data_IF_707498807853
#
_entry.id   IF_707498807853
#
_cell.length_a   1.000
_cell.length_b   1.000
_cell.length_c   1.000
_cell.angle_alpha   90.00
_cell.angle_beta   90.00
_cell.angle_gamma   90.00
#
_symmetry.space_group_name_H-M   'P 1'
#
loop_
_entity.id
_entity.type
_entity.pdbx_description
1 polymer ?
#
# COMPACT_ATOMS: atom_id res chain seq x y z
N UNK A 1 -26.12 32.96 -34.76
CA UNK A 1 -25.03 31.77 -34.28
C UNK A 1 -26.03 30.89 -35.35
N UNK A 2 -24.96 29.96 -36.10
CA UNK A 2 -25.17 28.92 -36.70
C UNK A 2 -25.54 27.17 -36.17
N UNK A 3 -26.29 26.81 -36.22
CA UNK A 3 -26.52 25.74 -35.44
C UNK A 3 -25.60 24.33 -35.37
N UNK A 4 -24.52 24.85 -36.35
CA UNK A 4 -23.48 23.66 -35.87
C UNK A 4 -22.60 24.34 -34.65
N UNK A 5 -22.60 25.68 -34.35
CA UNK A 5 -22.05 26.54 -33.71
C UNK A 5 -22.66 25.59 -31.58
N UNK A 6 -23.76 25.77 -31.68
CA UNK A 6 -24.89 25.21 -30.61
C UNK A 6 -24.92 23.75 -30.45
N UNK A 7 -24.61 23.27 -31.02
CA UNK A 7 -24.32 21.57 -31.40
C UNK A 7 -22.90 21.40 -30.40
N UNK A 8 -21.78 22.32 -31.17
CA UNK A 8 -20.43 22.07 -30.85
C UNK A 8 -20.41 22.16 -29.48
N UNK A 9 -21.38 23.23 -28.84
CA UNK A 9 -20.07 24.02 -27.49
C UNK A 9 -22.00 23.10 -26.44
N UNK A 10 -22.66 22.48 -26.93
CA UNK A 10 -23.24 21.57 -25.83
C UNK A 10 -22.35 19.86 -26.13
N UNK A 11 -22.25 20.06 -27.02
CA UNK A 11 -21.13 18.70 -26.75
C UNK A 11 -20.28 18.77 -25.73
N UNK A 12 -19.28 19.72 -26.17
CA UNK A 12 -17.70 20.38 -24.98
C UNK A 12 -18.25 20.25 -23.46
N UNK A 13 -19.74 20.85 -23.49
CA UNK A 13 -19.96 21.01 -21.92
C UNK A 13 -20.12 19.88 -20.86
N UNK A 14 -20.58 18.25 -21.90
CA UNK A 14 -21.26 17.49 -21.41
C UNK A 14 -19.61 16.47 -21.04
N UNK A 15 -18.32 16.77 -22.22
CA UNK A 15 -17.14 15.86 -21.60
C UNK A 15 -16.35 16.49 -20.64
N UNK A 16 -16.77 18.01 -20.32
CA UNK A 16 -16.11 18.44 -19.06
C UNK A 16 -16.87 18.41 -17.48
N UNK A 17 -17.89 17.27 -17.58
CA UNK A 17 -18.40 16.99 -16.40
C UNK A 17 -18.00 15.36 -15.80
N UNK A 18 -17.31 14.91 -16.86
CA UNK A 18 -16.73 13.38 -16.84
C UNK A 18 -15.40 13.56 -15.49
N UNK A 19 -15.59 14.38 -14.62
CA UNK A 19 -14.49 13.76 -13.47
C UNK A 19 -14.50 12.75 -13.68
N UNK A 20 -13.14 12.15 -13.49
CA UNK A 20 -13.05 10.91 -12.59
C UNK A 20 -12.96 11.13 -11.14
N UNK A 21 -14.44 11.49 -10.58
CA UNK A 21 -14.27 10.80 -8.69
C UNK A 21 -13.21 9.97 -8.57
N UNK A 22 -12.42 10.50 -7.88
CA UNK A 22 -11.44 9.05 -7.26
C UNK A 22 -13.04 8.34 -6.46
N UNK A 23 -13.30 6.74 -6.58
CA UNK A 23 -14.21 6.13 -6.23
C UNK A 23 -13.13 6.03 -4.93
N UNK A 24 -14.08 6.55 -3.92
CA UNK A 24 -14.05 6.24 -2.90
C UNK A 24 -14.65 4.83 -2.06
N UNK A 25 -14.07 3.82 -2.48
CA UNK A 25 -14.81 2.45 -1.96
C UNK A 25 -14.16 2.34 -0.98
N UNK A 26 -15.16 1.66 -0.21
CA UNK A 26 -14.86 1.07 1.26
C UNK A 26 -13.98 1.74 1.99
N UNK A 27 -13.75 1.27 3.64
CA UNK A 27 -13.09 1.65 4.66
C UNK A 27 -11.75 1.91 4.16
N UNK A 28 -11.17 3.67 4.32
CA UNK A 28 -10.08 3.86 4.35
C UNK A 28 -8.84 2.61 5.33
N UNK A 29 -8.41 1.80 4.81
CA UNK A 29 -7.08 1.29 4.97
C UNK A 29 -6.03 2.33 5.20
N UNK A 30 -5.17 2.17 6.26
CA UNK A 30 -4.29 3.41 6.61
C UNK A 30 -3.62 3.23 5.74
N UNK A 31 -3.55 4.78 4.56
CA UNK A 31 -2.46 3.95 3.39
C UNK A 31 -1.14 4.44 3.15
N UNK A 32 -0.84 3.19 3.05
CA UNK A 32 0.82 2.81 3.28
C UNK A 32 1.43 3.48 2.55
N UNK A 33 2.85 3.77 2.94
CA UNK A 33 3.60 4.51 1.73
C UNK A 33 4.79 3.87 1.43
N UNK A 34 5.10 4.29 0.50
CA UNK A 34 6.76 3.95 -0.07
C UNK A 34 7.71 4.17 1.10
N UNK A 35 7.61 4.62 1.72
CA UNK A 35 8.49 5.12 2.96
C UNK A 35 8.22 4.35 4.54
N UNK A 36 6.89 3.76 4.59
CA UNK A 36 5.98 2.97 5.62
C UNK A 36 6.70 1.61 4.84
N UNK A 37 6.74 1.06 3.53
CA UNK A 37 7.53 -0.17 3.59
C UNK A 37 8.89 -0.08 3.37
N UNK A 38 9.63 0.89 3.47
CA UNK A 38 11.04 0.61 3.32
C UNK A 38 11.47 0.82 4.87
N UNK A 39 10.94 1.62 5.69
CA UNK A 39 11.25 1.33 7.41
C UNK A 39 10.52 -0.03 7.71
N UNK A 40 9.65 0.10 7.51
CA UNK A 40 9.41 -1.72 7.56
C UNK A 40 10.31 -2.94 7.59
N UNK A 41 10.83 -3.04 5.85
CA UNK A 41 11.60 -3.64 5.43
C UNK A 41 13.52 -3.71 6.03
N UNK A 42 13.40 -2.31 6.38
CA UNK A 42 14.62 -2.03 6.88
C UNK A 42 14.58 -2.65 8.46
N UNK A 43 13.93 -2.18 9.34
CA UNK A 43 13.52 -2.96 10.42
C UNK A 43 13.36 -4.02 10.78
N UNK A 44 12.40 -4.63 9.96
CA UNK A 44 12.09 -6.25 10.19
C UNK A 44 12.96 -7.46 9.08
N UNK A 45 13.41 -6.87 8.47
CA UNK A 45 14.12 -7.64 7.39
C UNK A 45 14.82 -8.79 7.82
N UNK A 46 15.32 -9.01 8.94
CA UNK A 46 15.78 -10.11 9.75
C UNK A 46 15.03 -11.53 10.11
N UNK A 47 13.31 -10.98 10.01
CA UNK A 47 12.20 -12.36 10.31
C UNK A 47 11.95 -12.44 8.90
N UNK A 48 11.51 -11.40 8.22
CA UNK A 48 11.01 -11.36 6.49
C UNK A 48 11.51 -11.77 5.75
N UNK A 49 13.36 -12.16 5.46
CA UNK A 49 13.65 -12.31 4.24
C UNK A 49 13.86 -13.36 4.45
N UNK A 50 13.69 -13.96 3.09
CA UNK A 50 13.96 -15.89 2.62
C UNK A 50 14.98 -16.15 3.27
N UNK A 51 15.09 -17.42 3.92
CA UNK A 51 16.08 -18.07 4.34
C UNK A 51 16.70 -18.06 5.91
N UNK A 52 16.11 -16.57 6.54
CA UNK A 52 16.37 -16.12 7.74
C UNK A 52 15.45 -17.09 8.83
N UNK A 53 16.04 -17.13 10.05
CA UNK A 53 15.05 -18.20 11.19
C UNK A 53 13.53 -17.70 11.17
N UNK A 54 12.64 -18.44 11.39
CA UNK A 54 11.14 -17.98 11.36
C UNK A 54 10.59 -17.90 12.58
N UNK A 55 11.72 -17.03 13.51
CA UNK A 55 11.71 -16.66 15.00
C UNK A 55 10.16 -15.34 14.47
N UNK A 56 9.69 -14.68 16.05
CA UNK A 56 8.76 -13.56 15.93
C UNK A 56 9.77 -12.67 16.28
N UNK A 57 9.58 -11.36 16.12
CA UNK A 57 10.00 -10.05 16.75
C UNK A 57 10.12 -10.25 18.72
N UNK A 58 11.13 -9.92 19.21
CA UNK A 58 10.44 -9.36 20.30
C UNK A 58 9.42 -8.04 20.25
N UNK A 59 8.30 -7.99 21.28
CA UNK A 59 7.38 -7.04 21.08
C UNK A 59 7.92 -5.90 21.49
N UNK A 60 8.78 -5.46 22.08
CA UNK A 60 9.38 -3.99 22.40
C UNK A 60 10.29 -3.92 21.15
N UNK A 61 10.66 -4.25 20.25
CA UNK A 61 12.02 -4.44 19.24
C UNK A 61 11.73 -3.38 18.52
N UNK A 62 12.82 -2.52 17.58
CA UNK A 62 12.47 -1.82 16.54
C UNK A 62 11.37 -2.21 15.90
N UNK A 63 11.46 -3.63 15.47
CA UNK A 63 10.73 -4.01 14.47
C UNK A 63 9.33 -4.09 14.21
N UNK A 64 8.87 -4.32 15.77
CA UNK A 64 7.19 -4.38 16.22
C UNK A 64 6.75 -2.82 16.38
N UNK A 65 7.80 -2.23 17.19
CA UNK A 65 7.31 -0.92 16.60
C UNK A 65 7.09 0.14 15.29
N UNK A 66 7.64 -0.82 14.68
CA UNK A 66 7.20 0.03 13.03
C UNK A 66 6.48 -1.16 12.27
N UNK A 67 5.72 -2.25 12.67
CA UNK A 67 5.10 -2.48 12.49
C UNK A 67 3.25 -2.10 12.97
N UNK A 68 3.65 -1.24 14.04
CA UNK A 68 2.29 -1.39 15.18
C UNK A 68 1.72 0.03 13.98
N UNK A 69 0.27 -0.18 14.04
CA UNK A 69 -0.08 0.56 13.66
C UNK A 69 -0.53 0.38 11.71
N UNK A 70 -0.12 -0.13 11.21
CA UNK A 70 -0.06 -0.38 9.91
C UNK A 70 -0.28 -1.88 9.47
N UNK A 71 -1.22 -2.20 8.25
CA UNK A 71 -1.42 -2.68 7.55
C UNK A 71 -0.43 -3.63 6.78
N UNK A 72 -0.48 -4.89 7.50
CA UNK A 72 0.80 -5.57 7.13
C UNK A 72 0.50 -5.91 5.31
N UNK A 73 -0.63 -6.14 4.61
CA UNK A 73 -1.16 -6.80 3.41
C UNK A 73 -1.06 -5.58 2.54
N UNK A 74 -1.33 -3.75 2.78
CA UNK A 74 -0.59 -2.98 2.04
C UNK A 74 0.69 -2.48 2.06
N UNK A 75 1.65 -3.75 2.93
CA UNK A 75 3.05 -3.63 2.97
C UNK A 75 3.45 -4.07 1.65
N UNK A 76 2.80 -5.01 1.80
CA UNK A 76 3.10 -6.22 0.92
C UNK A 76 2.95 -6.22 -0.78
N UNK A 77 1.48 -5.51 -1.21
CA UNK A 77 1.36 -4.73 -2.06
C UNK A 77 2.54 -4.05 -2.41
N UNK A 78 2.72 -2.55 -1.86
CA UNK A 78 3.91 -2.34 -2.24
C UNK A 78 5.31 -2.11 -2.82
N UNK A 79 5.26 -3.95 -2.78
CA UNK A 79 6.71 -4.56 -3.03
C UNK A 79 7.02 -4.53 -4.27
N UNK A 80 7.88 -4.16 -4.68
CA UNK A 80 8.78 -4.08 -6.13
C UNK A 80 9.26 -5.16 -6.25
N UNK A 81 9.33 -6.14 -7.48
CA UNK A 81 9.66 -6.79 -7.69
C UNK A 81 10.60 -7.52 -7.25
N UNK A 82 11.82 -6.68 -7.21
CA UNK A 82 12.84 -7.26 -6.20
C UNK A 82 12.82 -7.45 -5.15
N UNK A 83 11.90 -6.50 -4.29
CA UNK A 83 12.00 -7.36 -2.68
C UNK A 83 10.84 -8.40 -2.61
N UNK A 84 10.37 -8.75 -3.72
CA UNK A 84 9.35 -9.61 -3.62
C UNK A 84 10.21 -11.10 -3.93
N UNK A 85 11.40 -10.77 -4.50
CA UNK A 85 12.51 -12.27 -4.80
C UNK A 85 13.72 -12.24 -3.18
N UNK A 86 13.23 -11.23 -2.23
CA UNK A 86 14.04 -10.65 -1.18
C UNK A 86 13.52 -11.51 0.23
N UNK A 87 12.13 -11.15 -0.06
CA UNK A 87 11.27 -10.94 0.80
C UNK A 87 9.76 -12.15 1.08
N UNK A 88 10.12 -13.17 2.65
CA UNK A 88 8.77 -13.81 2.36
C UNK A 88 7.52 -12.88 2.71
N UNK A 89 6.81 -12.92 2.02
CA UNK A 89 5.22 -12.37 1.72
C UNK A 89 4.50 -12.64 2.75
N UNK A 90 4.66 -14.08 3.71
CA UNK A 90 4.03 -14.62 4.44
C UNK A 90 4.42 -13.79 5.63
N UNK A 91 5.51 -14.23 5.81
CA UNK A 91 6.20 -13.72 6.89
C UNK A 91 6.24 -12.25 7.47
N UNK A 92 6.18 -11.26 6.31
CA UNK A 92 5.62 -9.44 6.84
C UNK A 92 4.06 -9.73 7.17
N UNK A 93 2.95 -10.36 6.60
CA UNK A 93 2.06 -10.53 7.35
C UNK A 93 1.78 -11.04 8.67
N UNK A 94 2.91 -11.91 8.73
CA UNK A 94 2.42 -12.34 10.47
C UNK A 94 3.10 -11.53 11.38
N UNK A 95 4.02 -10.19 11.04
CA UNK A 95 4.28 -9.24 11.93
C UNK A 95 2.87 -8.71 12.48
N UNK A 96 1.84 -8.64 12.08
CA UNK A 96 0.58 -8.14 12.93
C UNK A 96 0.35 -9.12 13.76
N UNK A 97 0.40 -10.12 13.78
CA UNK A 97 0.06 -11.34 14.91
C UNK A 97 0.82 -11.26 15.69
N UNK A 98 2.53 -11.46 15.36
CA UNK A 98 3.98 -11.49 16.25
C UNK A 98 4.16 -10.44 16.74
N UNK A 99 3.28 -9.21 16.43
CA UNK A 99 4.03 -7.85 17.21
C UNK A 99 2.38 -7.39 18.20
N UNK A 100 1.45 -7.92 18.18
CA UNK A 100 0.36 -7.89 19.01
C UNK A 100 0.25 -7.83 20.43
#
# INVERSE_FOLDING_TARGET
MKPQMVAALLLLLVCAMVSPQPVVGGKKRPRCTEEDKAHILKECGHYTKHGHPKEHPPKHSPCCKAAEGHDMQCIVDLLSKDERRDYEQAAIIALEEACD
#
